data_IF_869591264912
#
_entry.id   IF_869591264912
#
_cell.length_a   1.000
_cell.length_b   1.000
_cell.length_c   1.000
_cell.angle_alpha   90.00
_cell.angle_beta   90.00
_cell.angle_gamma   90.00
#
_symmetry.space_group_name_H-M   'P 1'
#
loop_
_entity.id
_entity.type
_entity.pdbx_description
1 polymer ?
#
# COMPACT_ATOMS: atom_id res chain seq x y z
N UNK A 1 -45.03 23.31 77.68
CA UNK A 1 -46.20 24.35 76.88
C UNK A 1 -45.98 25.94 77.30
N UNK A 2 -45.14 26.88 76.52
CA UNK A 2 -45.19 26.89 75.40
C UNK A 2 -44.01 27.65 75.02
N UNK A 3 -43.30 27.00 74.02
CA UNK A 3 -41.00 27.48 73.94
C UNK A 3 -41.36 28.47 73.21
N UNK A 4 -41.50 30.28 73.68
CA UNK A 4 -40.19 31.08 72.58
C UNK A 4 -39.02 31.27 72.27
N UNK A 5 -38.65 30.05 71.18
CA UNK A 5 -37.60 30.60 70.17
C UNK A 5 -37.35 31.94 70.16
N UNK A 6 -36.68 32.40 70.60
CA UNK A 6 -35.86 33.65 70.79
C UNK A 6 -34.54 33.51 69.70
N UNK A 7 -34.71 33.60 68.50
CA UNK A 7 -33.09 33.69 67.18
C UNK A 7 -31.90 34.27 68.40
N UNK A 8 -31.34 33.39 69.11
CA UNK A 8 -29.95 34.05 68.92
C UNK A 8 -29.19 34.76 67.76
N UNK A 9 -29.04 35.94 67.33
CA UNK A 9 -28.19 36.82 66.28
C UNK A 9 -26.96 36.05 66.22
N UNK A 10 -26.11 36.16 65.18
CA UNK A 10 -24.82 35.65 65.17
C UNK A 10 -23.83 36.92 66.04
N UNK A 11 -22.79 35.79 66.73
CA UNK A 11 -22.31 37.41 67.58
C UNK A 11 -21.28 38.29 66.77
N UNK A 12 -21.45 37.63 65.44
CA UNK A 12 -20.36 39.07 64.48
C UNK A 12 -21.23 40.24 64.31
N UNK A 13 -22.92 39.83 64.35
CA UNK A 13 -23.66 40.78 64.09
C UNK A 13 -24.30 41.39 65.34
N UNK A 14 -24.38 40.97 66.43
CA UNK A 14 -24.20 41.68 67.29
C UNK A 14 -23.45 42.78 67.98
N UNK A 15 -21.92 41.93 67.62
CA UNK A 15 -21.13 42.53 67.47
C UNK A 15 -20.52 43.80 66.93
N UNK A 16 -20.62 43.62 65.60
CA UNK A 16 -20.95 45.05 64.54
C UNK A 16 -22.39 45.80 64.65
N UNK A 17 -23.54 45.34 65.57
CA UNK A 17 -25.00 46.44 65.61
C UNK A 17 -24.35 47.04 67.24
N UNK A 18 -23.94 46.43 67.96
CA UNK A 18 -23.16 47.37 69.16
C UNK A 18 -21.97 48.30 68.68
N UNK A 19 -20.97 47.82 67.82
CA UNK A 19 -20.05 49.21 67.08
C UNK A 19 -20.96 50.12 66.65
N UNK A 20 -21.98 49.97 66.16
CA UNK A 20 -22.49 50.80 65.08
C UNK A 20 -23.42 51.77 65.79
N UNK A 21 -24.14 51.59 66.92
CA UNK A 21 -24.64 51.99 68.31
C UNK A 21 -24.06 52.50 68.90
N UNK A 22 -22.45 52.24 69.27
CA UNK A 22 -21.46 53.00 69.63
C UNK A 22 -21.09 54.41 69.02
N UNK A 23 -20.73 54.26 68.15
CA UNK A 23 -20.18 54.84 67.16
C UNK A 23 -21.44 56.00 66.61
N UNK A 24 -22.68 55.49 66.46
CA UNK A 24 -23.84 56.59 66.16
C UNK A 24 -23.91 57.25 67.50
N UNK A 25 -23.74 56.86 68.79
CA UNK A 25 -24.18 57.54 69.75
C UNK A 25 -22.88 58.37 69.81
N UNK A 26 -21.63 58.26 69.77
CA UNK A 26 -20.75 59.14 69.82
C UNK A 26 -20.76 60.18 69.08
N UNK A 27 -20.97 60.14 67.88
CA UNK A 27 -21.26 60.90 66.72
C UNK A 27 -22.45 62.03 67.20
N UNK A 28 -23.52 61.44 68.16
CA UNK A 28 -24.39 62.47 67.97
C UNK A 28 -24.04 62.98 69.26
N UNK A 29 -23.22 63.18 70.19
CA UNK A 29 -22.32 63.79 71.02
C UNK A 29 -21.19 64.25 71.11
N UNK A 30 -21.10 64.34 69.86
CA UNK A 30 -19.26 65.17 69.25
C UNK A 30 -19.11 66.47 69.94
N UNK A 31 -20.13 67.44 69.53
CA UNK A 31 -20.35 68.64 69.36
C UNK A 31 -20.10 69.26 71.19
N UNK A 32 -20.38 68.09 71.87
CA UNK A 32 -20.00 68.12 73.33
C UNK A 32 -19.03 67.83 73.74
N UNK A 33 -18.52 66.63 73.31
CA UNK A 33 -17.01 66.47 73.21
C UNK A 33 -16.16 67.34 72.79
N UNK A 34 -16.59 68.05 71.71
CA UNK A 34 -16.01 69.91 71.53
C UNK A 34 -15.55 70.53 72.30
N UNK A 35 -14.48 70.82 73.29
CA UNK A 35 -14.32 72.02 73.94
C UNK A 35 -14.70 73.43 73.94
N UNK A 36 -14.77 74.39 74.61
CA UNK A 36 -15.27 75.28 74.40
C UNK A 36 -14.35 76.39 73.29
N UNK A 37 -15.16 76.88 72.07
CA UNK A 37 -14.47 77.36 70.90
C UNK A 37 -13.67 78.93 71.34
N UNK A 38 -12.85 79.03 71.71
CA UNK A 38 -11.77 79.75 72.37
C UNK A 38 -11.21 80.50 70.71
N UNK A 39 -11.17 81.86 70.62
CA UNK A 39 -10.67 82.55 69.91
C UNK A 39 -9.20 82.45 69.76
N UNK A 40 -8.36 82.85 68.49
CA UNK A 40 -6.81 82.16 68.92
C UNK A 40 -6.20 83.43 69.55
N UNK A 41 -6.77 84.45 69.85
CA UNK A 41 -6.00 85.75 70.82
C UNK A 41 -6.11 84.74 72.16
N UNK A 42 -7.17 83.65 72.61
CA UNK A 42 -7.07 83.48 74.07
C UNK A 42 -6.36 81.99 73.90
N UNK A 43 -5.89 81.47 72.77
CA UNK A 43 -5.14 80.66 73.18
C UNK A 43 -3.48 80.52 73.01
N UNK A 44 -3.09 82.08 72.47
CA UNK A 44 -1.89 82.57 72.86
C UNK A 44 -1.58 82.63 74.14
N UNK A 45 -2.29 82.64 75.21
CA UNK A 45 -2.25 83.33 75.96
C UNK A 45 -2.03 82.36 77.37
N UNK A 46 -2.16 80.64 76.72
CA UNK A 46 -1.98 79.38 77.39
C UNK A 46 -0.81 78.96 77.15
N UNK A 47 -0.01 77.94 78.77
CA UNK A 47 1.32 77.52 78.75
C UNK A 47 1.10 76.94 77.36
N UNK A 48 2.29 77.10 77.01
CA UNK A 48 3.21 76.33 75.69
C UNK A 48 2.97 74.85 75.33
N UNK A 49 2.25 74.11 76.42
CA UNK A 49 1.99 72.67 76.48
C UNK A 49 0.75 72.53 75.98
N UNK A 50 -0.80 73.71 76.32
CA UNK A 50 -1.71 73.50 75.70
C UNK A 50 -2.26 73.92 74.45
N UNK A 51 -1.37 75.39 74.16
CA UNK A 51 -1.70 75.95 73.07
C UNK A 51 -1.40 75.07 71.66
N UNK A 52 -0.15 74.27 71.62
CA UNK A 52 0.08 73.27 70.96
C UNK A 52 -1.17 72.49 70.30
N UNK A 53 -2.05 71.86 71.42
CA UNK A 53 -2.96 70.91 71.29
C UNK A 53 -4.57 71.49 71.06
N UNK A 54 -4.64 72.96 71.42
CA UNK A 54 -6.07 73.69 71.21
C UNK A 54 -5.82 74.73 69.91
N UNK A 55 -4.87 74.87 69.13
CA UNK A 55 -4.54 75.43 68.09
C UNK A 55 -5.27 74.67 66.54
N UNK A 56 -6.50 75.24 66.32
CA UNK A 56 -7.72 74.86 65.26
C UNK A 56 -6.43 74.40 63.71
N UNK A 57 -6.53 73.16 64.06
CA UNK A 57 -6.10 72.20 63.05
C UNK A 57 -6.61 72.89 61.20
N UNK A 58 -5.36 73.53 60.61
CA UNK A 58 -5.30 74.10 59.33
C UNK A 58 -6.54 73.46 58.74
N UNK A 59 -7.56 73.91 58.13
CA UNK A 59 -8.58 73.66 57.22
C UNK A 59 -7.72 72.75 55.84
N UNK A 60 -6.62 72.54 55.64
CA UNK A 60 -6.10 71.83 54.23
C UNK A 60 -6.23 70.09 54.58
N UNK A 61 -5.24 70.00 55.81
CA UNK A 61 -5.73 68.33 55.64
C UNK A 61 -7.26 67.99 55.65
N UNK A 62 -7.74 68.47 56.24
CA UNK A 62 -9.39 67.77 56.23
C UNK A 62 -10.14 67.83 54.54
N UNK A 63 -9.57 69.29 53.79
CA UNK A 63 -9.85 69.01 52.23
C UNK A 63 -9.11 68.28 51.28
N UNK A 64 -7.87 67.72 51.59
CA UNK A 64 -6.90 66.85 50.89
C UNK A 64 -7.91 65.12 51.71
N UNK A 65 -8.16 65.33 52.71
CA UNK A 65 -9.19 63.46 53.14
C UNK A 65 -10.37 63.61 52.42
N UNK A 66 -10.69 64.99 51.92
CA UNK A 66 -12.32 64.66 51.26
C UNK A 66 -12.10 64.51 49.45
N UNK A 67 -11.05 65.33 49.51
CA UNK A 67 -10.21 64.83 47.63
C UNK A 67 -9.34 63.38 47.69
N UNK A 68 -9.14 62.94 48.41
CA UNK A 68 -8.36 61.45 48.40
C UNK A 68 -9.86 60.57 48.33
N UNK A 69 -10.84 60.88 49.22
CA UNK A 69 -11.97 60.00 49.49
C UNK A 69 -12.78 60.31 47.93
N UNK A 70 -12.79 61.15 47.31
CA UNK A 70 -13.87 61.13 46.46
C UNK A 70 -12.52 60.97 44.98
N UNK A 71 -11.49 60.85 44.70
CA UNK A 71 -10.52 60.33 43.93
C UNK A 71 -10.70 58.61 43.92
N UNK A 72 -10.89 58.13 45.20
CA UNK A 72 -11.04 56.83 45.76
C UNK A 72 -12.31 55.86 45.05
N UNK A 73 -13.30 56.76 45.58
CA UNK A 73 -14.70 56.17 45.03
C UNK A 73 -14.44 56.43 43.40
N UNK A 74 -14.06 57.65 42.55
CA UNK A 74 -13.96 57.73 41.55
C UNK A 74 -13.74 56.56 40.45
N UNK A 75 -12.07 56.21 41.67
CA UNK A 75 -11.02 54.91 40.74
C UNK A 75 -12.30 53.75 40.82
N UNK A 76 -13.40 53.43 42.10
CA UNK A 76 -14.42 52.14 42.27
C UNK A 76 -15.29 52.31 41.06
N UNK A 77 -15.91 53.45 40.78
CA UNK A 77 -16.56 53.69 40.24
C UNK A 77 -16.41 53.73 38.70
N UNK A 78 -15.66 53.87 38.28
CA UNK A 78 -14.62 53.25 36.72
C UNK A 78 -14.19 51.96 36.36
N UNK A 79 -13.89 51.71 37.64
CA UNK A 79 -13.64 49.93 37.98
C UNK A 79 -14.34 49.07 37.65
N UNK A 80 -15.78 49.49 38.40
CA UNK A 80 -17.34 48.63 37.90
C UNK A 80 -17.92 49.04 36.98
N UNK A 81 -17.65 50.06 36.14
CA UNK A 81 -17.91 50.26 35.05
C UNK A 81 -17.52 50.27 33.96
N UNK A 82 -16.00 50.08 34.20
CA UNK A 82 -15.32 49.70 32.51
C UNK A 82 -15.26 48.33 32.49
N UNK A 83 -15.51 48.49 30.84
CA UNK A 83 -15.41 47.26 30.10
C UNK A 83 -14.28 47.09 29.51
N UNK A 84 -13.09 46.44 29.79
CA UNK A 84 -12.23 46.42 28.70
C UNK A 84 -11.93 45.28 27.74
N UNK A 85 -12.10 45.78 26.67
CA UNK A 85 -11.89 44.26 25.52
C UNK A 85 -10.49 43.79 25.32
N UNK A 86 -10.63 42.87 25.59
CA UNK A 86 -9.27 41.98 25.66
C UNK A 86 -9.28 41.06 24.05
N UNK A 87 -8.76 41.99 23.16
CA UNK A 87 -8.54 40.86 22.08
C UNK A 87 -7.42 40.21 21.54
N UNK A 88 -7.81 38.93 21.79
CA UNK A 88 -6.70 37.90 21.61
C UNK A 88 -6.36 37.43 20.00
N UNK A 89 -5.32 37.89 19.45
CA UNK A 89 -4.71 37.70 18.42
C UNK A 89 -4.24 36.13 18.23
N UNK A 90 -4.77 35.03 17.87
CA UNK A 90 -4.40 34.04 17.27
C UNK A 90 -3.43 33.81 16.10
N UNK A 91 -2.25 33.76 15.86
CA UNK A 91 -2.32 33.10 14.59
C UNK A 91 -2.27 31.63 14.28
N UNK A 92 -3.26 31.64 13.11
CA UNK A 92 -4.38 30.54 12.52
C UNK A 92 -3.37 30.42 10.95
N UNK A 93 -3.05 29.51 10.61
CA UNK A 93 -2.45 29.25 8.98
C UNK A 93 -3.60 28.61 8.72
N UNK A 94 -4.22 28.95 7.12
CA UNK A 94 -4.86 28.05 6.67
C UNK A 94 -4.25 26.70 5.71
N UNK A 95 -4.11 25.91 6.17
CA UNK A 95 -3.79 24.62 5.40
C UNK A 95 -4.96 23.98 4.64
N UNK A 96 -4.40 24.05 3.67
CA UNK A 96 -5.08 23.07 2.64
C UNK A 96 -5.32 21.68 3.10
N UNK A 97 -6.38 20.97 3.31
CA UNK A 97 -5.98 19.52 3.87
C UNK A 97 -5.86 18.46 2.55
N UNK A 98 -6.25 19.03 1.62
CA UNK A 98 -5.80 18.15 0.73
C UNK A 98 -4.67 17.89 0.48
N UNK A 99 -4.19 16.41 0.34
CA UNK A 99 -3.01 16.24 0.12
C UNK A 99 -2.29 16.20 -1.15
N UNK A 100 -1.28 17.02 -1.23
CA UNK A 100 -0.60 16.71 -2.52
C UNK A 100 -0.25 15.16 -2.63
N UNK A 101 -1.14 14.58 -4.32
CA UNK A 101 -0.82 13.71 -4.46
C UNK A 101 0.03 14.02 -5.69
N UNK A 102 1.00 12.84 -6.24
CA UNK A 102 2.24 13.00 -7.22
C UNK A 102 1.63 11.97 -8.16
N UNK A 103 1.22 12.36 -9.31
CA UNK A 103 0.67 11.55 -10.45
C UNK A 103 1.98 11.19 -10.96
N UNK A 104 2.66 9.52 -10.93
CA UNK A 104 3.90 8.86 -11.70
C UNK A 104 3.26 7.70 -12.86
N UNK A 105 4.09 7.70 -13.89
CA UNK A 105 3.92 6.65 -14.79
C UNK A 105 4.29 5.50 -13.98
N UNK A 106 3.36 4.53 -14.72
CA UNK A 106 3.48 3.08 -14.03
C UNK A 106 4.98 2.16 -15.13
N UNK A 107 5.18 3.18 -16.19
CA UNK A 107 6.25 2.74 -17.03
C UNK A 107 6.89 4.36 -17.49
N UNK A 108 8.31 4.51 -17.84
CA UNK A 108 9.10 4.75 -18.31
C UNK A 108 8.18 4.83 -19.61
N UNK A 109 7.93 6.38 -20.04
CA UNK A 109 7.85 6.41 -21.63
C UNK A 109 7.92 7.75 -22.08
N UNK A 110 7.71 7.74 -23.05
CA UNK A 110 7.75 9.22 -23.90
C UNK A 110 5.87 10.04 -23.83
N UNK A 111 6.47 11.21 -23.51
CA UNK A 111 5.17 12.16 -23.39
C UNK A 111 4.79 12.43 -24.84
N UNK A 112 3.65 12.34 -25.61
CA UNK A 112 3.46 12.51 -26.29
C UNK A 112 2.34 13.76 -26.64
N UNK A 113 1.80 14.10 -25.62
CA UNK A 113 0.99 15.27 -25.25
C UNK A 113 0.72 15.29 -23.52
N UNK A 114 0.59 16.94 -23.32
CA UNK A 114 -0.01 17.14 -21.70
C UNK A 114 -1.17 18.01 -22.16
N UNK A 115 -2.45 17.65 -21.81
CA UNK A 115 -3.48 17.82 -21.97
C UNK A 115 -4.16 19.25 -20.86
N UNK A 116 -3.35 19.43 -20.22
CA UNK A 116 -4.11 19.91 -18.51
C UNK A 116 -3.02 21.02 -18.89
N UNK A 117 -2.88 22.26 -18.08
CA UNK A 117 -2.05 23.36 -17.46
C UNK A 117 -2.06 23.65 -16.00
N UNK A 118 -1.08 24.44 -15.39
CA UNK A 118 -0.79 24.91 -14.07
C UNK A 118 -2.41 25.65 -13.97
N UNK A 119 -3.22 25.03 -12.07
CA UNK A 119 -3.65 25.74 -11.84
C UNK A 119 -5.32 24.95 -12.43
N UNK A 120 -5.35 24.52 -13.72
CA UNK A 120 -6.98 23.96 -14.24
C UNK A 120 -7.54 22.66 -13.00
N UNK A 121 -8.79 22.69 -13.32
CA UNK A 121 -9.61 21.90 -11.89
C UNK A 121 -9.82 20.88 -12.91
N UNK A 122 -9.04 19.54 -12.50
CA UNK A 122 -9.57 17.82 -13.40
C UNK A 122 -10.12 17.31 -12.14
N UNK A 123 -11.26 16.47 -13.16
CA UNK A 123 -12.12 15.09 -12.27
C UNK A 123 -10.96 14.00 -12.24
N UNK A 124 -11.64 13.27 -11.27
CA UNK A 124 -10.92 12.01 -11.61
C UNK A 124 -11.32 11.09 -12.57
N UNK A 125 -10.57 10.57 -13.18
CA UNK A 125 -10.63 9.42 -14.56
C UNK A 125 -10.21 10.43 -15.38
N UNK A 126 -9.95 11.78 -15.20
CA UNK A 126 -9.87 12.94 -16.49
C UNK A 126 -8.36 12.76 -16.98
N UNK A 127 -8.07 12.41 -18.32
CA UNK A 127 -6.90 12.42 -19.02
C UNK A 127 -5.91 13.74 -18.98
N UNK A 128 -5.00 13.00 -18.02
CA UNK A 128 -3.89 14.68 -18.11
C UNK A 128 -2.81 14.79 -18.46
N UNK A 129 -2.20 13.39 -19.07
CA UNK A 129 -0.96 13.02 -20.06
C UNK A 129 -1.17 11.89 -21.28
N UNK A 130 -0.94 12.02 -22.29
CA UNK A 130 -1.32 10.88 -23.15
C UNK A 130 0.46 10.83 -23.55
N UNK A 131 0.55 9.51 -22.92
CA UNK A 131 1.79 8.81 -23.17
C UNK A 131 2.04 8.14 -25.07
N UNK A 132 3.26 8.04 -25.48
CA UNK A 132 3.40 7.35 -26.61
C UNK A 132 3.25 6.16 -26.50
N UNK A 133 2.46 5.02 -26.85
CA UNK A 133 1.38 3.45 -27.00
C UNK A 133 2.67 2.85 -27.77
N UNK A 134 3.58 3.42 -28.68
CA UNK A 134 3.83 2.12 -29.73
C UNK A 134 5.02 1.44 -29.13
N UNK A 135 5.59 1.40 -27.94
CA UNK A 135 5.86 0.53 -27.78
C UNK A 135 5.18 -0.53 -27.07
N UNK A 136 4.32 -0.21 -26.29
CA UNK A 136 3.52 -0.73 -25.05
C UNK A 136 2.03 -1.43 -26.46
N UNK A 137 1.81 -0.95 -27.67
CA UNK A 137 1.27 -1.38 -28.13
C UNK A 137 1.98 -3.10 -29.26
N UNK A 138 3.11 -2.42 -29.48
CA UNK A 138 4.52 -3.32 -29.98
C UNK A 138 4.39 -5.11 -29.70
N UNK A 139 4.46 -4.64 -27.91
CA UNK A 139 4.60 -5.46 -27.26
C UNK A 139 3.42 -6.18 -26.59
N UNK A 140 2.30 -5.72 -27.14
CA UNK A 140 0.93 -6.59 -26.52
C UNK A 140 0.59 -7.23 -27.84
N UNK A 141 1.01 -6.51 -29.12
CA UNK A 141 0.68 -7.43 -30.32
C UNK A 141 1.71 -8.72 -30.39
N UNK A 142 3.35 -8.37 -29.96
CA UNK A 142 4.09 -9.59 -29.92
C UNK A 142 3.35 -10.90 -29.03
N UNK A 143 2.79 -10.46 -27.63
CA UNK A 143 2.57 -11.06 -26.77
C UNK A 143 0.89 -12.01 -27.35
N UNK A 144 0.21 -11.32 -28.01
CA UNK A 144 -0.76 -11.58 -28.37
C UNK A 144 -0.57 -13.06 -29.58
N UNK A 145 0.50 -12.35 -30.50
CA UNK A 145 0.85 -13.67 -32.03
C UNK A 145 2.05 -14.51 -30.95
N UNK A 146 2.60 -14.71 -30.18
CA UNK A 146 3.15 -15.82 -29.10
C UNK A 146 1.66 -16.83 -28.39
N UNK A 147 1.08 -15.54 -27.94
CA UNK A 147 -0.07 -16.74 -27.21
C UNK A 147 -0.78 -17.50 -28.24
N UNK A 148 -1.23 -17.14 -29.62
CA UNK A 148 -1.67 -17.58 -30.91
C UNK A 148 -0.90 -18.65 -31.11
N UNK A 149 0.50 -18.53 -31.58
CA UNK A 149 1.01 -19.61 -31.70
C UNK A 149 1.31 -20.52 -30.89
N UNK A 150 1.19 -20.76 -29.84
CA UNK A 150 1.48 -21.63 -28.28
C UNK A 150 -0.13 -22.29 -28.58
N UNK A 151 -1.31 -21.85 -28.84
CA UNK A 151 -2.12 -22.33 -28.51
C UNK A 151 -2.60 -22.85 -30.05
N UNK A 152 -2.12 -22.71 -31.19
CA UNK A 152 -1.90 -23.32 -32.23
C UNK A 152 -1.21 -24.10 -32.12
N UNK A 153 -0.06 -24.31 -31.71
CA UNK A 153 1.01 -25.56 -31.64
C UNK A 153 -0.21 -26.71 -29.95
N UNK A 154 -0.18 -26.07 -29.63
CA UNK A 154 -1.19 -27.19 -28.73
C UNK A 154 -2.32 -27.92 -29.17
N UNK A 155 -2.89 -27.35 -30.10
CA UNK A 155 -4.13 -28.13 -30.55
C UNK A 155 -3.64 -28.99 -31.85
N UNK A 156 -2.10 -28.59 -32.52
CA UNK A 156 -1.53 -29.66 -33.23
C UNK A 156 -1.49 -30.88 -33.02
N UNK A 157 -0.91 -30.66 -31.76
CA UNK A 157 0.17 -31.47 -30.90
C UNK A 157 -1.44 -32.40 -30.23
N UNK A 158 -2.02 -31.97 -29.87
CA UNK A 158 -2.79 -33.01 -29.28
C UNK A 158 -3.91 -33.43 -30.87
N UNK A 159 -4.09 -33.28 -31.65
CA UNK A 159 -4.37 -33.71 -32.84
C UNK A 159 -3.76 -34.91 -33.61
N UNK A 160 -2.09 -34.82 -32.89
CA UNK A 160 -1.41 -36.29 -33.44
C UNK A 160 -1.44 -36.72 -32.36
N UNK A 161 -1.43 -36.40 -31.52
CA UNK A 161 -1.64 -37.49 -29.54
C UNK A 161 -2.73 -38.22 -30.05
N UNK A 162 -4.06 -37.43 -30.64
CA UNK A 162 -5.39 -38.91 -30.48
C UNK A 162 -5.19 -39.46 -32.37
N UNK A 163 -3.92 -39.53 -32.94
CA UNK A 163 -4.06 -40.13 -34.24
C UNK A 163 -2.87 -40.98 -33.79
N UNK A 164 -2.35 -40.96 -33.13
CA UNK A 164 -1.53 -42.05 -32.67
C UNK A 164 -1.52 -43.20 -31.47
N UNK A 165 -2.27 -42.77 -30.48
CA UNK A 165 -2.63 -43.43 -29.41
C UNK A 165 -4.26 -43.34 -28.99
N UNK A 166 -5.40 -43.69 -29.51
CA UNK A 166 -6.61 -42.77 -29.01
C UNK A 166 -7.45 -43.45 -28.39
N UNK A 167 -6.59 -44.61 -27.74
CA UNK A 167 -6.98 -45.23 -26.33
C UNK A 167 -6.41 -44.67 -25.34
N UNK A 168 -5.53 -44.26 -25.24
CA UNK A 168 -4.60 -43.33 -24.01
C UNK A 168 -4.83 -41.75 -24.43
N UNK A 169 -4.38 -41.23 -25.03
CA UNK A 169 -5.11 -39.61 -25.43
C UNK A 169 -6.96 -39.22 -24.59
N UNK A 170 -8.03 -40.25 -24.69
CA UNK A 170 -9.30 -40.55 -23.79
C UNK A 170 -8.91 -39.86 -22.23
N UNK A 171 -8.27 -40.56 -21.74
CA UNK A 171 -7.67 -40.45 -20.22
C UNK A 171 -7.15 -39.16 -20.18
N UNK A 172 -5.77 -38.67 -21.44
CA UNK A 172 -5.33 -37.44 -20.96
C UNK A 172 -6.42 -36.38 -21.06
N UNK A 173 -7.03 -36.06 -22.09
CA UNK A 173 -8.11 -35.40 -22.40
C UNK A 173 -9.04 -35.14 -21.53
N UNK A 174 -9.54 -36.20 -20.51
CA UNK A 174 -10.34 -35.83 -19.13
C UNK A 174 -9.64 -34.96 -18.26
N UNK A 175 -7.99 -35.24 -18.61
CA UNK A 175 -7.63 -34.73 -17.25
C UNK A 175 -7.08 -32.92 -17.66
N UNK A 176 -6.89 -32.75 -18.97
CA UNK A 176 -6.35 -31.66 -19.37
C UNK A 176 -7.31 -30.88 -19.88
N UNK A 177 -8.40 -30.69 -18.90
CA UNK A 177 -9.22 -29.74 -19.03
C UNK A 177 -9.35 -27.90 -18.97
N UNK A 178 -7.50 -27.73 -18.65
CA UNK A 178 -7.15 -26.52 -18.86
C UNK A 178 -6.67 -25.60 -19.81
N UNK A 179 -6.48 -26.35 -21.04
CA UNK A 179 -6.32 -25.29 -22.45
C UNK A 179 -7.73 -24.40 -22.32
N UNK A 180 -7.25 -23.18 -22.22
CA UNK A 180 -8.11 -22.17 -22.47
C UNK A 180 -8.56 -22.38 -23.51
N UNK A 181 -9.83 -22.74 -23.88
CA UNK A 181 -10.51 -22.48 -25.47
C UNK A 181 -11.37 -21.47 -25.45
N UNK A 182 -10.49 -20.53 -25.97
CA UNK A 182 -10.79 -19.14 -26.29
C UNK A 182 -11.75 -18.54 -27.64
N UNK A 183 -12.96 -18.20 -27.09
CA UNK A 183 -13.94 -18.64 -27.88
C UNK A 183 -13.48 -18.00 -29.30
N UNK A 184 -14.19 -18.84 -30.42
CA UNK A 184 -13.56 -18.05 -31.67
C UNK A 184 -14.04 -16.88 -32.42
N UNK A 185 -15.14 -16.18 -31.14
CA UNK A 185 -15.43 -14.75 -31.59
C UNK A 185 -14.78 -14.00 -31.28
N UNK A 186 -13.67 -14.18 -30.07
CA UNK A 186 -12.57 -13.08 -29.76
C UNK A 186 -11.51 -12.90 -30.51
N UNK A 187 -11.21 -13.83 -31.67
CA UNK A 187 -10.02 -13.66 -32.51
C UNK A 187 -10.42 -12.68 -33.13
N UNK A 188 -9.47 -11.56 -33.55
CA UNK A 188 -9.28 -10.32 -34.69
C UNK A 188 -9.73 -11.46 -36.21
N UNK A 189 -10.37 -10.59 -37.06
CA UNK A 189 -10.67 -11.32 -38.02
C UNK A 189 -9.85 -11.68 -39.24
N UNK A 190 -8.23 -11.10 -38.52
CA UNK A 190 -7.08 -11.16 -39.69
C UNK A 190 -6.49 -12.30 -39.04
N UNK A 191 -6.71 -12.92 -38.21
CA UNK A 191 -5.81 -14.24 -37.19
C UNK A 191 -6.21 -15.14 -37.02
N UNK A 192 -7.43 -15.62 -37.52
CA UNK A 192 -7.86 -16.92 -37.81
C UNK A 192 -7.07 -17.48 -38.73
N UNK A 193 -5.83 -18.13 -38.07
CA UNK A 193 -5.00 -19.28 -39.02
C UNK A 193 -5.52 -19.62 -39.71
N UNK A 194 -5.82 -19.98 -41.21
CA UNK A 194 -6.51 -20.20 -42.00
C UNK A 194 -6.49 -21.75 -41.68
N UNK A 195 -7.96 -22.52 -41.56
CA UNK A 195 -8.07 -23.76 -41.35
C UNK A 195 -7.31 -24.52 -42.24
N UNK A 196 -7.02 -24.02 -43.52
CA UNK A 196 -6.52 -24.95 -44.52
C UNK A 196 -4.99 -24.76 -44.30
N UNK A 197 -4.30 -23.71 -43.70
CA UNK A 197 -2.37 -24.33 -43.61
C UNK A 197 -3.00 -25.04 -42.16
N UNK A 198 -3.97 -25.07 -41.11
CA UNK A 198 -3.38 -26.18 -40.16
C UNK A 198 -3.38 -27.00 -40.55
N UNK A 199 -4.42 -27.39 -41.55
CA UNK A 199 -4.86 -29.06 -41.81
C UNK A 199 -3.89 -29.47 -42.88
N UNK A 200 -2.52 -28.62 -44.08
CA UNK A 200 -1.84 -28.93 -44.62
C UNK A 200 -0.59 -29.37 -43.41
N UNK A 201 -0.76 -28.40 -42.77
CA UNK A 201 0.83 -28.66 -41.44
C UNK A 201 0.61 -29.82 -40.88
N UNK A 202 -0.67 -30.32 -40.35
CA UNK A 202 -1.02 -31.57 -39.74
C UNK A 202 -0.70 -32.69 -40.41
N UNK A 203 -1.17 -32.16 -42.06
CA UNK A 203 -0.71 -33.62 -42.71
C UNK A 203 0.65 -33.83 -43.44
N UNK A 204 1.15 -32.50 -43.55
CA UNK A 204 2.68 -32.75 -43.59
C UNK A 204 3.78 -33.62 -42.42
N UNK A 205 2.97 -33.44 -41.94
CA UNK A 205 3.44 -33.56 -40.37
C UNK A 205 3.54 -35.22 -40.47
N UNK A 206 2.24 -35.73 -40.45
CA UNK A 206 1.11 -36.66 -40.41
C UNK A 206 2.09 -37.43 -41.53
N UNK A 207 2.45 -37.15 -42.89
CA UNK A 207 2.89 -38.08 -43.54
C UNK A 207 4.58 -37.97 -43.53
N UNK A 208 5.59 -37.37 -42.61
CA UNK A 208 6.73 -37.40 -42.23
C UNK A 208 6.78 -38.65 -41.56
N UNK A 209 5.72 -38.22 -40.49
CA UNK A 209 5.50 -39.53 -39.67
C UNK A 209 5.63 -40.75 -40.09
N UNK A 210 4.92 -41.33 -40.82
CA UNK A 210 4.42 -41.87 -41.91
C UNK A 210 5.56 -42.92 -42.39
N UNK A 211 6.48 -41.95 -43.11
CA UNK A 211 7.72 -42.06 -44.32
C UNK A 211 8.45 -42.58 -43.28
N UNK A 212 8.91 -42.08 -42.22
CA UNK A 212 9.85 -42.60 -40.78
C UNK A 212 9.70 -44.12 -40.55
N UNK A 213 8.33 -44.29 -40.32
CA UNK A 213 8.30 -45.46 -39.80
C UNK A 213 8.03 -46.42 -40.92
N UNK A 214 7.72 -46.09 -42.54
CA UNK A 214 7.76 -47.13 -43.51
C UNK A 214 9.57 -46.98 -43.59
N UNK A 215 10.16 -46.47 -42.74
CA UNK A 215 11.98 -46.60 -43.60
C UNK A 215 12.25 -48.02 -42.18
N UNK A 216 11.51 -47.23 -41.08
CA UNK A 216 11.97 -48.23 -39.99
C UNK A 216 11.85 -49.89 -40.57
N UNK A 217 10.39 -49.88 -40.69
CA UNK A 217 9.72 -51.18 -41.46
C UNK A 217 11.02 -52.00 -42.07
N UNK A 218 11.32 -50.95 -42.99
CA UNK A 218 12.14 -51.61 -44.18
C UNK A 218 13.43 -51.42 -43.71
N UNK A 219 14.11 -51.03 -42.64
CA UNK A 219 15.30 -51.49 -42.29
C UNK A 219 15.21 -52.99 -41.25
N UNK A 220 13.67 -52.70 -40.58
CA UNK A 220 13.70 -53.99 -39.92
C UNK A 220 13.94 -55.66 -40.79
N UNK A 221 13.02 -55.12 -41.69
CA UNK A 221 13.06 -56.49 -43.14
C UNK A 221 14.45 -56.48 -43.48
N UNK A 222 14.46 -55.25 -43.91
CA UNK A 222 16.53 -55.73 -44.38
C UNK A 222 17.30 -56.85 -43.62
N UNK A 223 17.10 -56.32 -42.26
CA UNK A 223 18.06 -56.70 -41.39
C UNK A 223 17.43 -58.20 -40.73
N UNK A 224 16.04 -58.88 -40.73
CA UNK A 224 15.91 -60.25 -40.99
C UNK A 224 16.45 -60.43 -41.89
N UNK A 225 16.18 -60.16 -42.90
CA UNK A 225 16.47 -61.52 -44.22
C UNK A 225 17.96 -61.39 -44.49
N UNK A 226 19.04 -60.43 -44.07
CA UNK A 226 20.78 -60.73 -43.61
C UNK A 226 20.99 -61.65 -42.62
N UNK A 227 20.35 -61.58 -41.80
CA UNK A 227 20.16 -62.26 -40.73
C UNK A 227 19.66 -64.08 -40.96
N UNK A 228 18.45 -64.66 -41.87
CA UNK A 228 18.41 -65.50 -42.73
C UNK A 228 19.24 -65.79 -43.66
N UNK A 229 20.54 -64.89 -44.05
CA UNK A 229 21.09 -65.41 -45.04
C UNK A 229 22.18 -66.02 -44.91
N UNK A 230 22.34 -65.25 -43.54
CA UNK A 230 23.78 -65.44 -42.43
C UNK A 230 23.72 -66.97 -41.99
N UNK A 231 22.43 -67.21 -41.61
CA UNK A 231 22.15 -68.78 -40.44
C UNK A 231 22.10 -69.42 -42.05
N UNK A 232 21.58 -69.33 -42.62
CA UNK A 232 21.67 -70.24 -44.10
C UNK A 232 23.35 -70.55 -44.42
N UNK A 233 24.18 -69.15 -44.37
CA UNK A 233 25.58 -69.93 -44.57
C UNK A 233 25.99 -70.48 -43.29
N UNK A 234 26.05 -70.52 -42.06
CA UNK A 234 26.38 -71.14 -41.20
C UNK A 234 25.74 -72.59 -41.17
N UNK A 235 24.48 -73.09 -41.64
CA UNK A 235 24.16 -74.35 -41.69
C UNK A 235 25.08 -75.11 -42.84
N UNK A 236 25.22 -74.06 -44.31
CA UNK A 236 25.83 -74.44 -45.28
C UNK A 236 27.32 -75.05 -44.99
N UNK A 237 28.09 -74.38 -43.86
CA UNK A 237 29.29 -74.59 -43.22
C UNK A 237 28.80 -75.59 -42.69
N UNK A 238 28.74 -75.78 -41.05
CA UNK A 238 28.05 -76.89 -40.63
C UNK A 238 27.75 -78.23 -40.87
N UNK A 239 27.17 -78.36 -42.56
CA UNK A 239 26.81 -79.18 -43.29
C UNK A 239 27.84 -80.00 -44.19
N UNK A 240 28.91 -78.94 -44.42
CA UNK A 240 30.14 -79.10 -45.19
C UNK A 240 31.44 -79.78 -44.20
N UNK A 241 31.53 -79.31 -42.79
CA UNK A 241 32.63 -79.39 -41.47
C UNK A 241 32.84 -80.58 -41.63
N UNK A 242 31.95 -82.34 -41.63
CA UNK A 242 32.40 -83.40 -41.22
C UNK A 242 32.97 -83.74 -42.46
N UNK A 243 32.92 -83.13 -44.37
CA UNK A 243 33.88 -84.07 -45.14
C UNK A 243 34.72 -83.44 -44.98
N UNK A 244 34.91 -81.74 -44.65
CA UNK A 244 36.91 -81.65 -44.45
C UNK A 244 37.09 -82.19 -43.09
N UNK A 245 36.62 -82.65 -42.18
CA UNK A 245 37.28 -82.83 -41.20
C UNK A 245 37.69 -84.57 -41.65
N UNK A 246 36.63 -85.00 -42.44
CA UNK A 246 36.70 -86.59 -42.91
C UNK A 246 38.26 -86.66 -44.15
N UNK A 247 38.33 -85.42 -44.82
CA UNK A 247 38.83 -85.50 -45.73
C UNK A 247 40.41 -84.94 -44.82
N UNK A 248 40.47 -84.81 -44.06
CA UNK A 248 41.85 -84.23 -42.95
C UNK A 248 42.13 -84.73 -42.76
N UNK A 249 41.02 -86.34 -41.46
CA UNK A 249 41.70 -87.29 -41.03
C UNK A 249 41.94 -88.53 -42.18
N UNK A 250 41.78 -89.01 -42.79
CA UNK A 250 42.24 -89.29 -44.33
C UNK A 250 43.75 -89.28 -44.88
N UNK A 251 43.70 -88.12 -45.39
CA UNK A 251 44.74 -87.11 -45.77
C UNK A 251 46.13 -87.62 -44.46
N UNK A 252 45.84 -87.40 -43.05
CA UNK A 252 46.73 -87.57 -41.93
C UNK A 252 46.92 -88.98 -41.79
N UNK A 253 45.73 -90.07 -42.49
CA UNK A 253 45.87 -91.62 -42.46
C UNK A 253 47.23 -91.79 -43.22
N UNK A 254 46.98 -91.97 -44.58
CA UNK A 254 47.84 -92.07 -45.58
C UNK A 254 49.09 -91.10 -45.82
N UNK A 255 49.51 -90.00 -44.82
CA UNK A 255 50.92 -89.40 -44.34
C UNK A 255 51.62 -90.52 -43.53
N UNK A 256 50.95 -91.16 -42.31
CA UNK A 256 51.13 -91.82 -41.36
C UNK A 256 51.28 -93.08 -42.22
N UNK A 257 50.75 -93.20 -43.17
CA UNK A 257 51.23 -94.91 -43.86
C UNK A 257 52.02 -94.86 -45.04
N UNK A 258 52.88 -93.60 -44.94
CA UNK A 258 54.13 -93.01 -45.88
C UNK A 258 53.63 -93.44 -47.17
N UNK A 259 52.36 -93.03 -47.50
CA UNK A 259 51.70 -92.50 -49.24
C UNK A 259 51.79 -91.17 -49.58
N UNK A 260 51.88 -89.96 -49.03
CA UNK A 260 52.02 -88.55 -49.65
C UNK A 260 53.04 -88.38 -48.45
N UNK A 261 53.29 -87.00 -49.22
CA UNK A 261 54.64 -86.23 -48.55
C UNK A 261 53.99 -85.24 -47.78
N UNK A 262 54.53 -84.72 -46.39
CA UNK A 262 53.69 -83.66 -45.95
C UNK A 262 53.50 -82.37 -46.04
N UNK A 263 53.96 -82.34 -47.10
CA UNK A 263 54.02 -80.62 -47.79
C UNK A 263 53.61 -80.40 -49.01
N UNK A 264 52.36 -81.08 -49.30
CA UNK A 264 51.50 -80.47 -50.66
C UNK A 264 50.46 -80.09 -50.15
N UNK A 265 51.10 -78.69 -50.46
CA UNK A 265 49.37 -77.61 -49.92
C UNK A 265 49.12 -77.03 -51.62
#
# INVERSE_FOLDING_TARGET
>A
MSTNNTTQPHPTLELLARYKAILGAAWQHRMELAGPARLADEVAFLPAALSLQETPVHPAPRRLAYVLMGLFVLALLWACIGEVDIVAVAPGRIIVSDRTKIIQPLEASVVKAVLVKDGDKVKAGQVLVELDATMASADSASVQEQLLAANSEAQRTHALLQRLQPSQTSNLLSKEKLLPHYPRAEMPIGLVMDQSQFQSQLNAEWQDIRAKLSKLESESQRKLAEAATVQASIAKLEATLPLSQSREADYTRLVSQGFISGHAT
#
